data_IF_540153202251
#
_entry.id   IF_540153202251
#
_cell.length_a   1.000
_cell.length_b   1.000
_cell.length_c   1.000
_cell.angle_alpha   90.00
_cell.angle_beta   90.00
_cell.angle_gamma   90.00
#
_symmetry.space_group_name_H-M   'P 1'
#
loop_
_entity.id
_entity.type
_entity.pdbx_description
1 polymer ?
#
# COMPACT_ATOMS: atom_id res chain seq x y z
N UNK A 1 17.70 30.09 -9.38
CA UNK A 1 17.17 29.38 -8.35
C UNK A 1 18.41 28.31 -8.44
N UNK A 2 18.98 28.77 -6.92
CA UNK A 2 20.47 28.09 -6.64
C UNK A 2 20.42 26.86 -6.27
N UNK A 3 21.92 26.23 -6.89
CA UNK A 3 22.27 24.83 -6.56
C UNK A 3 22.60 24.51 -5.49
N UNK A 4 23.04 25.47 -4.71
CA UNK A 4 22.65 24.87 -2.99
C UNK A 4 21.45 24.13 -2.48
N UNK A 5 20.46 24.85 -3.14
CA UNK A 5 18.97 24.61 -2.40
C UNK A 5 18.85 22.86 -2.37
N UNK A 6 18.78 22.81 -3.77
CA UNK A 6 19.21 21.64 -4.54
C UNK A 6 19.54 20.57 -3.87
N UNK A 7 21.41 20.49 -3.92
CA UNK A 7 22.03 19.93 -2.50
C UNK A 7 21.82 19.86 -1.38
N UNK A 8 21.26 20.65 -0.42
CA UNK A 8 20.46 20.71 0.41
C UNK A 8 18.98 19.68 0.82
N UNK A 9 18.25 19.39 -0.13
CA UNK A 9 17.00 18.73 -0.45
C UNK A 9 17.86 17.18 -0.76
N UNK A 10 18.39 17.28 -1.51
CA UNK A 10 19.26 15.72 -2.33
C UNK A 10 19.70 15.05 -0.84
N UNK A 11 20.79 16.12 0.02
CA UNK A 11 21.06 15.59 0.97
C UNK A 11 20.62 15.24 2.34
N UNK A 12 18.88 15.49 2.25
CA UNK A 12 18.05 15.35 3.26
C UNK A 12 17.29 13.94 2.55
N UNK A 13 17.02 13.99 1.31
CA UNK A 13 16.73 12.61 0.81
C UNK A 13 16.79 11.49 1.19
N UNK A 14 18.80 11.40 0.64
CA UNK A 14 18.97 9.97 1.16
C UNK A 14 19.47 9.32 1.75
N UNK A 15 19.88 9.51 3.02
CA UNK A 15 19.57 9.46 4.48
C UNK A 15 18.23 8.51 4.75
N UNK A 16 17.22 9.16 4.22
CA UNK A 16 15.73 8.79 4.41
C UNK A 16 15.08 7.86 3.58
N UNK A 17 15.74 7.75 2.36
CA UNK A 17 16.06 6.18 1.33
C UNK A 17 16.79 5.09 2.09
N UNK A 18 18.12 5.43 2.28
CA UNK A 18 19.06 4.72 3.04
C UNK A 18 18.38 4.04 4.67
N UNK A 19 17.58 4.69 4.76
CA UNK A 19 16.91 4.19 6.30
C UNK A 19 15.93 3.02 6.37
N UNK A 20 14.98 3.72 4.78
CA UNK A 20 13.75 2.92 4.76
C UNK A 20 14.35 1.59 3.67
N UNK A 21 15.57 1.67 3.37
CA UNK A 21 15.54 0.67 2.48
C UNK A 21 16.27 -0.42 3.43
N UNK A 22 17.02 0.33 4.42
CA UNK A 22 17.56 -0.59 5.80
C UNK A 22 16.39 -1.64 6.59
N UNK A 23 15.46 -0.84 7.13
CA UNK A 23 14.60 -1.41 7.85
C UNK A 23 13.86 -2.26 7.09
N UNK A 24 13.25 -1.80 6.11
CA UNK A 24 12.79 -3.19 4.95
C UNK A 24 13.59 -3.87 4.39
N UNK A 25 14.56 -4.22 4.44
CA UNK A 25 15.53 -5.55 4.01
C UNK A 25 15.10 -6.70 4.72
N UNK A 26 15.16 -7.03 5.68
CA UNK A 26 14.89 -8.24 6.13
C UNK A 26 13.43 -8.82 6.30
N UNK A 27 12.71 -8.24 6.14
CA UNK A 27 11.23 -8.46 6.09
C UNK A 27 11.03 -8.78 4.40
N UNK A 28 11.65 -7.93 3.55
CA UNK A 28 11.34 -7.97 2.11
C UNK A 28 12.04 -9.57 1.57
N UNK A 29 13.24 -9.56 2.19
CA UNK A 29 13.98 -10.78 1.62
C UNK A 29 13.20 -12.10 2.10
N UNK A 30 12.23 -12.15 2.98
CA UNK A 30 11.58 -13.17 3.33
C UNK A 30 10.34 -13.16 2.38
N UNK A 31 9.89 -12.54 2.05
CA UNK A 31 8.48 -12.15 0.65
C UNK A 31 8.91 -12.86 -0.36
N UNK A 32 10.41 -11.98 -0.61
CA UNK A 32 10.96 -12.45 -2.16
C UNK A 32 11.24 -14.05 -1.91
N UNK A 33 11.96 -14.16 -0.95
CA UNK A 33 11.91 -15.60 -0.85
C UNK A 33 11.03 -16.52 -0.88
N UNK A 34 9.85 -15.99 -0.62
CA UNK A 34 8.28 -16.95 -0.91
C UNK A 34 8.00 -17.16 -2.28
N UNK A 35 8.02 -15.46 -3.02
CA UNK A 35 7.62 -15.56 -4.14
C UNK A 35 8.89 -16.44 -5.03
N UNK A 36 9.93 -16.61 -4.88
CA UNK A 36 10.68 -17.00 -5.33
C UNK A 36 10.80 -18.94 -5.80
N UNK A 37 10.34 -19.31 -4.53
CA UNK A 37 10.03 -20.85 -4.30
C UNK A 37 8.71 -20.84 -4.80
N UNK A 38 8.09 -20.11 -5.18
CA UNK A 38 6.34 -20.23 -5.33
C UNK A 38 6.59 -20.79 -7.25
N UNK A 39 7.71 -19.49 -7.59
CA UNK A 39 7.95 -19.43 -8.91
C UNK A 39 9.16 -20.46 -9.69
N UNK A 40 10.01 -20.78 -8.52
CA UNK A 40 10.71 -22.18 -9.19
C UNK A 40 9.86 -23.82 -8.80
N UNK A 41 9.51 -23.49 -7.75
CA UNK A 41 8.94 -24.98 -7.15
C UNK A 41 7.70 -25.18 -7.76
N UNK A 42 7.09 -24.25 -7.76
CA UNK A 42 5.49 -24.75 -8.55
C UNK A 42 4.79 -24.19 -10.05
N UNK A 43 5.50 -22.89 -10.19
CA UNK A 43 5.17 -21.70 -11.45
C UNK A 43 5.78 -22.53 -12.45
N UNK A 44 7.11 -23.20 -12.80
CA UNK A 44 7.89 -23.07 -13.35
C UNK A 44 7.87 -24.58 -14.10
N UNK A 45 7.64 -25.38 -13.09
CA UNK A 45 7.39 -26.84 -13.20
C UNK A 45 5.76 -27.06 -13.86
N UNK A 46 5.05 -26.66 -13.43
CA UNK A 46 3.38 -26.33 -14.02
C UNK A 46 3.78 -26.08 -15.31
N UNK A 47 4.22 -24.76 -15.62
CA UNK A 47 4.23 -24.58 -16.69
C UNK A 47 5.20 -25.41 -18.05
N UNK A 48 6.62 -25.82 -17.78
CA UNK A 48 7.17 -26.65 -18.25
C UNK A 48 6.31 -28.07 -18.73
N UNK A 49 5.28 -28.63 -17.95
CA UNK A 49 4.54 -30.15 -17.84
C UNK A 49 3.93 -29.73 -18.81
N UNK A 50 3.05 -28.42 -18.78
CA UNK A 50 1.50 -28.02 -19.14
C UNK A 50 2.00 -27.95 -21.05
N UNK A 51 3.09 -27.22 -21.60
CA UNK A 51 4.15 -27.35 -22.40
C UNK A 51 4.05 -28.46 -23.06
N UNK A 52 4.59 -29.68 -22.59
CA UNK A 52 4.99 -30.87 -22.81
C UNK A 52 3.46 -31.66 -23.09
N UNK A 53 2.16 -31.31 -22.20
CA UNK A 53 1.09 -31.57 -22.16
C UNK A 53 -0.11 -30.79 -22.07
N UNK A 54 -0.57 -30.28 -22.86
CA UNK A 54 -1.42 -29.26 -23.12
C UNK A 54 -2.78 -29.46 -22.50
N UNK A 55 -3.07 -30.63 -22.53
CA UNK A 55 -4.39 -31.79 -21.54
C UNK A 55 -3.84 -30.71 -19.84
N UNK A 56 -2.81 -30.86 -19.46
CA UNK A 56 -2.84 -31.15 -18.14
C UNK A 56 -3.77 -30.74 -17.25
N UNK A 57 -3.98 -31.05 -16.17
CA UNK A 57 -5.22 -31.09 -15.37
C UNK A 57 -4.83 -29.73 -14.19
N UNK A 58 -5.18 -28.75 -13.79
CA UNK A 58 -4.19 -28.27 -13.07
C UNK A 58 -4.47 -28.80 -11.60
N UNK A 59 -5.92 -29.17 -11.41
CA UNK A 59 -6.35 -29.50 -9.88
C UNK A 59 -5.64 -30.73 -9.43
N UNK A 60 -5.41 -31.69 -10.39
CA UNK A 60 -4.63 -32.74 -10.44
C UNK A 60 -3.34 -32.62 -9.93
N UNK A 61 -2.94 -31.78 -10.82
CA UNK A 61 -1.09 -31.45 -10.58
C UNK A 61 -0.77 -30.97 -8.86
N UNK A 62 -1.76 -29.96 -9.05
CA UNK A 62 -1.40 -28.99 -7.58
C UNK A 62 -1.45 -30.40 -6.12
N UNK A 63 -2.55 -30.96 -6.83
CA UNK A 63 -3.12 -32.52 -5.21
C UNK A 63 -2.23 -33.03 -5.50
N UNK A 64 -1.43 -33.76 -6.15
CA UNK A 64 -0.59 -34.57 -6.34
C UNK A 64 0.83 -34.06 -6.00
N UNK A 65 0.98 -33.00 -5.83
CA UNK A 65 2.42 -32.20 -5.28
C UNK A 65 3.12 -31.37 -4.10
N UNK A 66 1.68 -30.73 -3.75
CA UNK A 66 1.49 -30.06 -2.53
C UNK A 66 0.59 -29.85 -2.15
N UNK A 67 0.59 -29.34 -0.39
CA UNK A 67 -0.10 -29.34 0.91
C UNK A 67 -0.03 -27.99 1.36
N UNK A 68 -1.09 -27.67 2.07
CA UNK A 68 -1.57 -26.76 2.98
C UNK A 68 -0.54 -26.57 3.23
N UNK A 69 0.62 -27.18 3.91
CA UNK A 69 1.66 -27.12 4.39
C UNK A 69 3.10 -26.18 3.75
N UNK A 70 3.06 -26.15 2.33
CA UNK A 70 4.00 -25.36 1.22
C UNK A 70 3.48 -24.27 1.07
N UNK A 71 3.40 -23.47 2.66
CA UNK A 71 3.41 -22.00 2.70
C UNK A 71 3.83 -21.17 1.93
N UNK A 72 4.62 -21.56 1.21
CA UNK A 72 5.48 -20.71 -0.07
C UNK A 72 3.78 -20.31 -1.12
N UNK A 73 2.88 -21.40 -0.95
CA UNK A 73 1.69 -21.46 -2.17
C UNK A 73 0.65 -20.23 -1.74
N UNK A 74 0.49 -19.31 -2.40
CA UNK A 74 -0.50 -18.41 -2.14
C UNK A 74 -2.07 -19.03 -1.83
N UNK A 75 -2.67 -19.01 -0.96
CA UNK A 75 -3.92 -19.55 0.01
C UNK A 75 -5.08 -19.63 -0.95
N UNK A 76 -4.82 -18.45 -2.03
CA UNK A 76 -6.30 -18.67 -3.86
C UNK A 76 -6.05 -19.66 -4.18
N UNK A 77 -4.64 -20.39 -4.29
CA UNK A 77 -4.29 -21.87 -4.80
C UNK A 77 -5.06 -22.28 -4.65
N UNK A 78 -4.95 -22.92 -3.13
CA UNK A 78 -5.52 -24.06 -2.50
C UNK A 78 -6.89 -23.49 -2.84
N UNK A 79 -7.54 -22.72 -2.46
CA UNK A 79 -9.19 -22.37 -2.62
C UNK A 79 -9.64 -22.90 -4.10
N UNK A 80 -8.75 -22.56 -4.97
CA UNK A 80 -9.57 -23.31 -6.42
C UNK A 80 -9.76 -24.16 -6.60
N UNK A 81 -8.30 -25.32 -5.74
CA UNK A 81 -8.07 -26.51 -5.27
C UNK A 81 -8.74 -27.45 -5.24
N UNK A 82 -9.36 -26.86 -4.01
CA UNK A 82 -10.83 -27.23 -2.93
C UNK A 82 -12.23 -27.12 -3.78
N UNK A 83 -12.20 -26.39 -4.96
CA UNK A 83 -13.27 -25.64 -5.52
C UNK A 83 -13.43 -26.74 -7.18
N UNK A 84 -12.20 -27.55 -7.17
CA UNK A 84 -12.13 -27.92 -8.18
C UNK A 84 -11.87 -27.05 -9.71
N UNK A 85 -11.93 -26.26 -9.55
CA UNK A 85 -11.72 -25.02 -10.94
C UNK A 85 -10.76 -25.11 -11.67
N UNK A 86 -10.80 -26.24 -12.40
CA UNK A 86 -10.04 -26.65 -13.30
C UNK A 86 -9.11 -25.33 -14.24
N UNK A 87 -10.05 -24.72 -14.94
CA UNK A 87 -9.81 -23.85 -15.89
C UNK A 87 -9.32 -22.46 -15.55
N UNK A 88 -10.22 -22.22 -14.52
CA UNK A 88 -9.66 -20.74 -13.56
C UNK A 88 -8.02 -21.13 -12.42
N UNK A 89 -8.05 -22.16 -12.30
CA UNK A 89 -6.49 -22.62 -11.57
C UNK A 89 -5.38 -22.57 -12.66
N UNK A 90 -5.57 -23.11 -14.23
CA UNK A 90 -4.94 -22.92 -15.20
C UNK A 90 -4.58 -21.45 -15.39
N UNK A 91 -5.46 -20.31 -15.35
CA UNK A 91 -5.54 -19.31 -15.98
C UNK A 91 -4.83 -18.76 -14.93
N UNK A 92 -4.71 -18.22 -14.00
CA UNK A 92 -4.36 -18.10 -12.65
C UNK A 92 -2.54 -18.49 -12.23
N UNK A 93 -2.01 -19.50 -12.65
CA UNK A 93 -1.17 -19.98 -13.23
C UNK A 93 -0.35 -19.99 -14.13
N UNK A 94 -0.84 -19.42 -14.58
CA UNK A 94 -0.33 -19.12 -16.26
C UNK A 94 -0.40 -17.38 -15.70
N UNK A 95 -1.07 -16.79 -15.11
CA UNK A 95 -0.76 -15.06 -15.53
C UNK A 95 0.48 -14.65 -13.82
N UNK A 96 -0.09 -16.11 -12.89
CA UNK A 96 1.18 -15.73 -11.78
C UNK A 96 2.35 -15.99 -12.40
N UNK A 97 2.86 -16.89 -13.51
CA UNK A 97 4.21 -17.31 -14.14
C UNK A 97 4.85 -16.22 -14.92
N UNK A 98 4.13 -15.69 -15.50
CA UNK A 98 4.27 -14.06 -16.33
C UNK A 98 4.42 -13.03 -15.56
N UNK A 99 3.84 -12.73 -14.07
CA UNK A 99 4.02 -11.81 -13.47
C UNK A 99 5.44 -12.15 -13.03
N UNK A 100 5.70 -13.37 -12.55
CA UNK A 100 6.98 -13.58 -11.41
C UNK A 100 7.60 -14.09 -12.55
N UNK A 101 7.98 -13.83 -13.78
CA UNK A 101 8.93 -14.40 -14.70
C UNK A 101 10.01 -12.84 -14.54
N UNK A 102 11.17 -13.30 -14.76
CA UNK A 102 12.51 -12.44 -14.88
C UNK A 102 12.51 -11.48 -15.94
N UNK A 103 11.47 -11.00 -16.28
CA UNK A 103 11.58 -9.37 -17.43
C UNK A 103 12.04 -8.12 -16.82
N UNK A 104 12.51 -7.41 -18.01
CA UNK A 104 13.27 -5.95 -17.66
C UNK A 104 11.84 -5.04 -16.82
N UNK A 105 10.55 -5.16 -17.63
CA UNK A 105 9.14 -4.90 -17.39
C UNK A 105 8.71 -5.10 -15.95
N UNK A 106 9.14 -6.44 -15.69
CA UNK A 106 8.56 -7.08 -14.21
C UNK A 106 9.48 -6.54 -13.12
N UNK A 107 10.89 -6.55 -13.46
CA UNK A 107 11.36 -5.77 -12.19
C UNK A 107 10.88 -4.77 -12.06
N UNK A 108 10.38 -3.66 -13.35
CA UNK A 108 10.55 -1.93 -13.18
C UNK A 108 9.07 -2.00 -12.45
N UNK A 109 8.19 -2.86 -12.70
CA UNK A 109 6.99 -2.64 -11.78
C UNK A 109 6.81 -3.33 -10.24
N UNK A 110 7.90 -3.99 -9.96
CA UNK A 110 8.38 -5.01 -8.25
C UNK A 110 8.88 -3.79 -8.05
N UNK A 111 9.51 -2.63 -8.41
CA UNK A 111 10.17 -1.67 -8.16
C UNK A 111 9.33 -0.63 -7.64
N UNK A 112 8.32 0.14 -8.71
CA UNK A 112 7.35 0.66 -8.50
C UNK A 112 6.58 0.05 -7.32
N UNK A 113 6.71 -0.95 -7.20
CA UNK A 113 5.29 -1.47 -6.32
C UNK A 113 6.15 -1.53 -4.69
N UNK A 114 7.78 -1.41 -4.91
CA UNK A 114 8.45 -0.95 -3.54
C UNK A 114 8.32 0.13 -2.95
N UNK A 115 8.68 1.03 -3.97
CA UNK A 115 8.45 2.16 -3.89
C UNK A 115 7.33 2.71 -3.18
N UNK A 116 6.05 2.03 -4.01
CA UNK A 116 4.57 2.49 -3.25
C UNK A 116 4.39 2.00 -1.70
N UNK A 117 4.81 0.66 -1.82
CA UNK A 117 5.15 0.32 0.08
C UNK A 117 5.46 1.57 0.75
N UNK A 118 6.75 1.82 0.86
CA UNK A 118 7.52 2.52 1.37
C UNK A 118 6.99 3.87 1.63
N UNK A 119 6.02 4.62 0.32
CA UNK A 119 5.16 5.53 0.17
C UNK A 119 4.23 5.34 1.03
N UNK A 120 3.60 4.22 0.73
CA UNK A 120 2.33 4.32 2.04
C UNK A 120 2.72 4.14 3.36
N UNK A 121 4.15 3.47 3.71
CA UNK A 121 4.60 3.64 5.05
C UNK A 121 5.11 4.88 5.57
N UNK A 122 5.97 5.32 4.92
CA UNK A 122 6.54 7.28 5.23
C UNK A 122 4.86 7.90 5.15
N UNK A 123 3.69 7.58 4.56
CA UNK A 123 2.46 8.43 5.27
C UNK A 123 1.82 8.10 5.81
N UNK A 124 1.55 6.99 6.87
CA UNK A 124 1.35 6.37 8.06
C UNK A 124 2.12 7.23 9.25
N UNK A 125 4.09 7.19 9.24
CA UNK A 125 4.26 7.86 9.73
C UNK A 125 4.05 9.11 10.19
N UNK A 126 3.74 9.85 8.85
CA UNK A 126 3.49 11.55 8.69
C UNK A 126 1.79 11.70 9.25
N UNK A 127 0.81 11.11 9.09
CA UNK A 127 0.11 10.94 9.64
C UNK A 127 0.03 10.18 11.49
N UNK A 128 0.72 10.09 11.44
CA UNK A 128 0.51 10.13 13.10
C UNK A 128 1.44 11.10 14.05
N UNK A 129 2.34 11.55 12.87
CA UNK A 129 3.13 12.91 13.50
C UNK A 129 2.01 13.91 13.81
N UNK A 130 1.62 14.10 12.68
CA UNK A 130 0.61 15.04 12.29
C UNK A 130 -0.92 15.14 13.73
N UNK A 131 -1.42 13.73 13.76
CA UNK A 131 -1.94 13.79 15.23
C UNK A 131 -1.47 14.10 16.55
N UNK A 132 -0.38 13.79 16.93
CA UNK A 132 0.50 13.98 17.61
C UNK A 132 0.41 15.59 18.16
N UNK A 133 0.91 16.57 16.84
CA UNK A 133 0.79 17.84 16.62
C UNK A 133 -0.42 18.65 16.87
N UNK A 134 -2.14 17.47 16.48
CA UNK A 134 -3.22 17.62 16.59
C UNK A 134 -3.87 18.13 18.07
N UNK A 135 -3.04 16.89 18.94
CA UNK A 135 -3.65 16.21 20.45
C UNK A 135 -2.76 17.68 21.27
N UNK A 136 -1.49 18.29 20.60
CA UNK A 136 -1.04 19.21 21.33
C UNK A 136 -1.88 21.01 21.03
N UNK A 137 -2.14 21.09 19.72
CA UNK A 137 -2.51 22.33 19.10
C UNK A 137 -3.78 22.84 19.57
N UNK A 138 -4.72 21.25 19.42
CA UNK A 138 -6.12 21.49 19.97
C UNK A 138 -6.47 22.47 20.98
N UNK A 139 -5.76 21.95 22.29
CA UNK A 139 -5.95 22.72 23.87
C UNK A 139 -5.17 23.94 23.78
N UNK A 140 -3.90 24.14 23.39
CA UNK A 140 -3.53 25.25 23.60
C UNK A 140 -4.38 26.75 22.13
N UNK A 141 -5.29 25.94 21.42
CA UNK A 141 -6.05 27.07 20.53
C UNK A 141 -7.53 27.42 21.32
N UNK A 142 -7.86 26.17 22.43
CA UNK A 142 -9.01 26.50 23.22
C UNK A 142 -8.68 27.64 24.70
N UNK A 143 -7.65 27.25 24.82
CA UNK A 143 -7.23 28.11 25.90
C UNK A 143 -7.12 29.75 25.25
N UNK A 144 -6.59 30.17 23.92
CA UNK A 144 -5.75 31.17 23.47
C UNK A 144 -7.69 31.80 23.25
N UNK A 145 -8.58 30.60 23.03
CA UNK A 145 -9.99 31.29 22.40
C UNK A 145 -10.64 31.95 23.71
N UNK A 146 -10.30 31.28 25.14
CA UNK A 146 -11.08 31.39 26.36
C UNK A 146 -10.40 32.73 26.67
N UNK A 147 -9.03 32.82 26.62
CA UNK A 147 -8.15 33.97 26.96
C UNK A 147 -9.09 35.56 26.79
N UNK A 148 -9.13 35.26 24.76
CA UNK A 148 -9.85 36.39 24.06
C UNK A 148 -10.92 36.59 24.66
N UNK A 149 -12.03 35.25 25.10
CA UNK A 149 -12.85 35.61 25.05
C UNK A 149 -12.99 36.53 26.97
N UNK A 150 -11.86 36.11 27.70
CA UNK A 150 -11.84 37.30 29.10
C UNK A 150 -11.95 38.65 28.83
N UNK A 151 -10.90 38.37 28.11
CA UNK A 151 -10.25 39.74 27.56
C UNK A 151 -11.10 40.54 26.90
N UNK A 152 -12.14 40.33 25.99
CA UNK A 152 -13.23 41.41 25.47
C UNK A 152 -14.59 41.35 26.50
N UNK A 153 -14.73 40.11 27.51
CA UNK A 153 -15.48 40.36 28.50
C UNK A 153 -14.83 41.91 29.28
N UNK A 154 -13.76 42.16 29.59
CA UNK A 154 -12.99 42.96 30.59
C UNK A 154 -13.11 44.65 29.95
N UNK A 155 -13.31 44.38 28.76
CA UNK A 155 -14.02 45.68 27.66
C UNK A 155 -12.58 46.21 26.87
N UNK A 156 -11.52 44.74 26.72
CA UNK A 156 -10.29 44.98 25.78
C UNK A 156 -11.07 44.73 24.38
N UNK A 157 -10.13 44.51 23.32
CA UNK A 157 -10.34 44.37 21.60
C UNK A 157 -9.10 44.00 21.26
N UNK A 158 -9.50 42.63 20.64
CA UNK A 158 -8.02 42.21 20.06
C UNK A 158 -8.24 41.79 18.42
N UNK A 159 -7.11 41.72 17.93
CA UNK A 159 -7.60 41.41 16.60
C UNK A 159 -5.72 40.84 15.75
N UNK A 160 -5.86 40.07 14.78
CA UNK A 160 -5.34 39.13 14.36
C UNK A 160 -4.96 39.46 12.88
N UNK A 161 -3.83 40.34 12.41
CA UNK A 161 -3.25 40.56 10.83
C UNK A 161 -2.52 39.65 10.29
N UNK A 162 -2.90 39.22 9.13
CA UNK A 162 -2.23 37.89 8.76
C UNK A 162 -2.49 38.92 7.12
N UNK A 163 -1.66 39.54 6.32
CA UNK A 163 -0.67 39.94 5.54
C UNK A 163 -1.49 41.52 5.75
N UNK A 164 -2.88 40.97 4.77
CA UNK A 164 -3.68 42.32 4.39
C UNK A 164 -4.74 42.22 4.94
N UNK A 165 -5.26 41.31 5.38
CA UNK A 165 -6.35 40.87 6.47
C UNK A 165 -6.22 41.08 7.44
N UNK A 166 -7.07 41.61 8.22
CA UNK A 166 -7.38 42.27 9.98
C UNK A 166 -8.56 41.37 10.72
N UNK A 167 -8.76 40.34 11.37
CA UNK A 167 -9.95 39.91 11.99
C UNK A 167 -9.98 39.84 13.61
N UNK A 168 -11.16 39.40 14.12
CA UNK A 168 -11.27 39.90 15.43
C UNK A 168 -10.25 38.54 15.78
N UNK A 169 -9.56 38.24 17.11
CA UNK A 169 -8.94 37.19 17.63
C UNK A 169 -10.06 36.15 17.67
N UNK A 170 -10.78 36.44 18.01
CA UNK A 170 -11.86 35.16 18.83
C UNK A 170 -12.47 34.53 17.32
N UNK A 171 -12.85 35.16 16.28
CA UNK A 171 -12.96 34.47 14.61
C UNK A 171 -11.92 34.18 14.13
N UNK A 172 -10.91 34.68 14.24
CA UNK A 172 -9.51 33.19 13.84
C UNK A 172 -9.50 31.77 14.58
N UNK A 173 -9.27 32.08 16.50
CA UNK A 173 -9.30 30.90 17.00
C UNK A 173 -10.49 29.97 16.18
N UNK A 174 -11.90 30.50 16.26
CA UNK A 174 -12.76 29.65 15.81
C UNK A 174 -12.65 28.73 14.53
N UNK A 175 -12.34 29.37 13.74
CA UNK A 175 -11.48 29.52 12.35
C UNK A 175 -10.62 28.45 12.67
N UNK A 176 -9.57 28.74 13.40
CA UNK A 176 -8.62 27.84 13.13
C UNK A 176 -9.40 26.15 13.55
N UNK A 177 -10.42 26.16 14.83
CA UNK A 177 -10.86 25.01 15.96
C UNK A 177 -11.62 24.29 14.14
N UNK A 178 -11.55 25.07 13.50
CA UNK A 178 -12.87 23.86 12.25
C UNK A 178 -11.57 23.40 11.46
N UNK A 179 -10.82 24.16 10.84
CA UNK A 179 -9.48 23.91 9.76
C UNK A 179 -9.05 22.51 10.27
N UNK A 180 -8.77 22.16 12.02
CA UNK A 180 -8.28 21.18 12.43
C UNK A 180 -8.93 20.02 12.43
N UNK A 181 -10.51 20.58 12.61
CA UNK A 181 -11.96 19.55 12.36
C UNK A 181 -11.80 18.80 10.95
N UNK A 182 -11.79 19.84 10.00
CA UNK A 182 -11.80 19.44 8.53
C UNK A 182 -10.24 18.66 7.99
N UNK A 183 -9.72 18.48 8.68
CA UNK A 183 -8.27 18.27 7.91
C UNK A 183 -7.78 16.96 8.50
N UNK A 184 -8.46 16.87 10.33
CA UNK A 184 -8.24 15.68 11.24
C UNK A 184 -9.57 14.66 10.32
N UNK A 185 -10.72 14.68 9.55
CA UNK A 185 -11.25 14.22 8.83
C UNK A 185 -11.38 13.26 7.74
N UNK A 186 -10.30 14.75 6.93
CA UNK A 186 -9.94 14.27 5.79
C UNK A 186 -8.38 13.41 5.75
N UNK A 187 -7.59 13.29 6.69
CA UNK A 187 -6.14 12.72 7.27
C UNK A 187 -6.84 11.20 7.20
N UNK A 188 -7.92 11.08 8.23
CA UNK A 188 -8.50 9.83 8.24
C UNK A 188 -8.96 8.91 7.09
N UNK A 189 -9.70 9.60 6.35
CA UNK A 189 -10.38 9.53 4.93
C UNK A 189 -9.56 8.96 4.12
N UNK A 190 -8.42 9.57 3.94
CA UNK A 190 -6.98 9.42 3.43
C UNK A 190 -6.23 7.87 3.93
N UNK A 191 -6.00 7.74 5.16
CA UNK A 191 -5.45 6.47 5.99
C UNK A 191 -6.39 5.64 5.96
N UNK A 192 -7.62 5.06 5.84
CA UNK A 192 -8.40 4.33 5.69
C UNK A 192 -7.90 3.53 4.10
N UNK A 193 -8.17 4.37 3.24
CA UNK A 193 -8.07 4.07 1.95
C UNK A 193 -6.64 3.53 1.52
N UNK A 194 -5.78 3.71 2.29
CA UNK A 194 -4.65 3.63 2.37
C UNK A 194 -4.10 1.99 2.52
N UNK A 195 -4.99 2.15 3.91
CA UNK A 195 -5.00 1.05 4.87
C UNK A 195 -5.60 -0.06 4.27
N UNK A 196 -6.88 -0.04 3.90
CA UNK A 196 -7.71 -1.09 3.23
C UNK A 196 -7.01 -1.42 1.91
N UNK A 197 -6.00 -1.08 1.36
CA UNK A 197 -5.29 -1.98 -0.09
C UNK A 197 -4.09 -2.92 0.43
N UNK A 198 -3.59 -3.35 1.69
CA UNK A 198 -2.66 -3.97 2.03
C UNK A 198 -3.48 -5.45 2.17
N UNK A 199 -3.19 -5.79 1.03
CA UNK A 199 -3.41 -7.49 0.94
C UNK A 199 -2.25 -8.35 1.38
N UNK A 200 -2.20 -9.70 1.70
CA UNK A 200 -1.88 -10.29 2.41
C UNK A 200 -1.71 -11.92 2.11
N UNK A 201 -1.01 -12.27 0.37
CA UNK A 201 -1.46 -13.35 -0.32
C UNK A 201 -1.44 -14.47 -0.07
N UNK A 202 -0.53 -14.83 1.67
CA UNK A 202 -1.05 -15.85 2.32
C UNK A 202 -1.44 -15.94 3.32
N UNK A 203 -2.55 -15.15 3.78
CA UNK A 203 -3.49 -14.66 4.54
C UNK A 203 -4.80 -13.87 4.34
N UNK A 204 -5.15 -14.34 3.51
CA UNK A 204 -6.41 -13.72 2.47
C UNK A 204 -7.99 -14.52 3.14
N UNK A 205 -8.75 -13.08 3.39
CA UNK A 205 -10.67 -13.18 3.47
C UNK A 205 -11.06 -14.05 1.97
N UNK A 206 -12.19 -14.91 2.29
CA UNK A 206 -12.65 -15.43 0.73
C UNK A 206 -13.22 -14.12 -0.22
N UNK A 207 -13.57 -13.31 0.12
CA UNK A 207 -13.92 -11.99 -0.39
C UNK A 207 -12.63 -11.13 -1.27
N UNK A 208 -11.92 -11.69 -0.40
CA UNK A 208 -10.39 -10.79 -1.37
C UNK A 208 -10.00 -11.97 -2.28
N UNK A 209 -10.07 -12.96 -1.26
CA UNK A 209 -9.59 -14.46 -2.66
C UNK A 209 -10.11 -13.99 -4.09
N UNK A 210 -11.46 -14.33 -4.28
CA UNK A 210 -12.19 -13.73 -5.31
C UNK A 210 -12.21 -12.54 -6.15
N UNK A 211 -11.84 -11.32 -5.17
CA UNK A 211 -11.12 -10.32 -6.04
C UNK A 211 -9.86 -10.51 -6.76
N UNK A 212 -9.17 -11.16 -6.81
CA UNK A 212 -7.57 -11.67 -6.91
C UNK A 212 -7.79 -12.25 -7.93
N UNK A 213 -9.02 -13.42 -7.56
CA UNK A 213 -9.06 -14.51 -9.06
C UNK A 213 -9.80 -13.63 -10.38
N UNK A 214 -10.91 -12.29 -10.05
CA UNK A 214 -11.27 -12.19 -11.43
C UNK A 214 -10.69 -11.44 -11.89
N UNK A 215 -9.97 -10.59 -10.76
CA UNK A 215 -8.25 -9.98 -11.80
C UNK A 215 -7.49 -10.51 -12.23
N UNK A 216 -6.81 -11.76 -11.89
CA UNK A 216 -6.41 -12.36 -12.62
C UNK A 216 -6.62 -13.10 -13.85
N UNK A 217 -8.06 -13.89 -13.60
CA UNK A 217 -8.92 -13.84 -15.13
C UNK A 217 -9.00 -12.96 -16.06
N UNK A 218 -9.51 -11.86 -16.04
CA UNK A 218 -9.12 -10.99 -16.66
C UNK A 218 -8.00 -10.23 -16.91
N UNK A 219 -7.09 -10.26 -16.49
CA UNK A 219 -5.19 -10.78 -16.91
C UNK A 219 -5.35 -11.31 -17.71
N UNK A 220 -5.25 -12.56 -17.59
CA UNK A 220 -5.39 -13.81 -18.59
C UNK A 220 -6.12 -13.43 -20.02
N UNK A 221 -7.77 -12.96 -19.74
CA UNK A 221 -8.75 -12.60 -20.97
C UNK A 221 -7.67 -11.77 -21.96
N UNK A 222 -7.51 -10.72 -21.51
CA UNK A 222 -6.94 -9.49 -22.09
C UNK A 222 -5.77 -9.86 -22.75
N UNK A 223 -4.95 -10.78 -22.37
CA UNK A 223 -3.70 -10.86 -22.73
C UNK A 223 -3.95 -11.17 -24.18
N UNK A 224 -3.77 -10.51 -25.59
CA UNK A 224 -4.11 -11.55 -26.24
C UNK A 224 -2.59 -12.04 -26.74
N UNK A 225 -2.72 -13.12 -26.38
CA UNK A 225 -1.25 -13.91 -27.17
C UNK A 225 0.05 -13.26 -26.03
N UNK A 226 0.33 -13.94 -24.96
CA UNK A 226 1.25 -14.20 -24.73
C UNK A 226 2.16 -15.30 -25.30
N UNK A 227 3.19 -15.20 -26.38
CA UNK A 227 3.31 -16.19 -27.03
C UNK A 227 4.59 -17.17 -25.58
N UNK A 228 3.58 -18.01 -24.73
CA UNK A 228 4.09 -18.79 -24.03
C UNK A 228 4.11 -20.27 -24.33
N UNK A 229 3.16 -20.45 -25.63
CA UNK A 229 3.22 -21.37 -26.11
C UNK A 229 3.49 -21.74 -27.35
#
# INVERSE_FOLDING_TARGET
MNVDYYIKIIGLIIPIMVFIGTIFNPEKNKTDKLKERYFEKLLALYVNEYKSHRNLNAVKFINKRYTMNDYFIPSYIFYLEDKNEKELLHKVLMVDYINNFPRKRNNISNAINSINGILRIAFIYINYFIRVLYIIAIPFTIMFLISAIIFYINGGSGSITIGAITISDIVFYILMIIIIIIISIALKYIQESITNKIYDDYTMKEIEIKQILEKREQEYNNSDSYYIF
#
